data_IF_807139180525
#
_entry.id   IF_807139180525
#
_cell.length_a   1.000
_cell.length_b   1.000
_cell.length_c   1.000
_cell.angle_alpha   90.00
_cell.angle_beta   90.00
_cell.angle_gamma   90.00
#
_symmetry.space_group_name_H-M   'P 1'
#
loop_
_entity.id
_entity.type
_entity.pdbx_description
1 polymer ?
#
# COMPACT_ATOMS: atom_id res chain seq x y z
N UNK A 1 32.72 -2.20 3.96
CA UNK A 1 32.84 -2.47 2.56
C UNK A 1 31.94 -3.94 2.20
N UNK A 2 30.47 -4.10 1.78
CA UNK A 2 29.92 -4.88 1.57
C UNK A 2 30.81 -6.22 0.77
N UNK A 3 30.69 -7.67 0.57
CA UNK A 3 31.55 -8.74 -0.12
C UNK A 3 30.85 -8.50 -1.36
N UNK A 4 31.70 -9.06 -2.18
CA UNK A 4 31.02 -9.10 -3.78
C UNK A 4 29.88 -10.05 -3.81
N UNK A 5 28.53 -9.71 -4.63
CA UNK A 5 27.77 -9.55 -4.73
C UNK A 5 26.61 -9.24 -3.96
N UNK A 6 27.11 -8.21 -3.02
CA UNK A 6 26.25 -8.07 -1.93
C UNK A 6 26.13 -6.37 -1.92
N UNK A 7 24.93 -5.44 -1.72
CA UNK A 7 24.62 -4.29 -1.26
C UNK A 7 24.22 -3.73 0.18
N UNK A 8 24.44 -2.79 0.60
CA UNK A 8 24.23 -2.13 2.09
C UNK A 8 23.25 -1.38 1.60
N UNK A 9 22.01 -1.43 2.29
CA UNK A 9 20.78 -0.53 2.71
C UNK A 9 21.05 0.81 3.14
N UNK A 10 21.00 1.93 2.39
CA UNK A 10 21.64 3.14 2.69
C UNK A 10 20.76 3.67 3.86
N UNK A 11 19.86 3.32 4.74
CA UNK A 11 18.64 3.65 5.70
C UNK A 11 18.97 2.84 6.92
N UNK A 12 19.14 1.48 6.90
CA UNK A 12 18.96 0.58 7.99
C UNK A 12 20.49 -0.35 7.94
N UNK A 13 21.14 0.01 6.80
CA UNK A 13 22.61 -1.02 7.13
C UNK A 13 22.43 -2.27 6.80
N UNK A 14 21.65 -2.87 6.40
CA UNK A 14 21.10 -4.36 6.20
C UNK A 14 21.82 -4.19 4.33
N UNK A 15 22.94 -5.82 5.03
CA UNK A 15 23.18 -6.35 3.99
C UNK A 15 22.37 -7.31 3.23
N UNK A 16 22.32 -6.78 1.66
CA UNK A 16 21.01 -7.37 0.61
C UNK A 16 21.90 -7.95 -0.71
N UNK A 17 21.40 -8.94 -1.05
CA UNK A 17 21.99 -9.33 -2.22
C UNK A 17 21.72 -8.10 -3.39
N UNK A 18 23.15 -8.44 -4.63
CA UNK A 18 23.07 -7.39 -5.49
C UNK A 18 22.42 -6.84 -6.42
N UNK A 19 21.69 -8.22 -6.55
CA UNK A 19 20.16 -7.83 -7.45
C UNK A 19 19.05 -7.65 -6.82
N UNK A 20 18.94 -7.34 -5.49
CA UNK A 20 17.76 -7.06 -4.79
C UNK A 20 16.94 -5.69 -4.81
N UNK A 21 15.95 -5.39 -5.42
CA UNK A 21 15.12 -4.66 -6.10
C UNK A 21 14.71 -3.79 -4.58
N UNK A 22 14.61 -3.68 -3.55
CA UNK A 22 14.22 -3.48 -2.14
C UNK A 22 15.06 -4.20 -0.95
N UNK A 23 15.18 -3.12 0.29
CA UNK A 23 15.70 -3.71 1.23
C UNK A 23 15.00 -4.93 2.25
N UNK A 24 15.64 -6.47 2.12
CA UNK A 24 14.94 -7.48 2.67
C UNK A 24 14.13 -6.93 4.49
N UNK A 25 15.25 -5.53 4.73
CA UNK A 25 14.78 -5.41 6.53
C UNK A 25 13.65 -4.28 6.38
N UNK A 26 13.93 -3.40 5.28
CA UNK A 26 13.15 -1.78 6.15
C UNK A 26 12.41 -1.89 4.81
N UNK A 27 12.31 -2.65 3.32
CA UNK A 27 11.52 -2.44 2.84
C UNK A 27 12.16 -1.47 1.16
N UNK A 28 12.67 -0.22 1.95
CA UNK A 28 13.47 -0.08 1.11
C UNK A 28 14.01 0.33 -0.58
N UNK A 29 13.49 0.51 -1.59
CA UNK A 29 13.99 0.77 -2.93
C UNK A 29 15.51 1.12 -2.95
N UNK A 30 16.22 0.06 -3.81
CA UNK A 30 17.33 0.66 -4.31
C UNK A 30 17.24 0.90 -5.96
N UNK A 31 18.33 2.14 -5.23
CA UNK A 31 18.58 2.68 -6.66
C UNK A 31 19.76 1.67 -8.03
N UNK A 32 18.99 1.63 -9.16
CA UNK A 32 19.46 0.37 -9.71
C UNK A 32 20.68 1.09 -10.78
N UNK A 33 21.45 0.77 -11.49
CA UNK A 33 22.28 0.97 -12.39
C UNK A 33 22.19 2.17 -13.49
N UNK A 34 20.88 1.77 -13.39
CA UNK A 34 20.03 2.78 -14.89
C UNK A 34 19.52 4.28 -14.04
N UNK A 35 19.34 4.11 -12.91
CA UNK A 35 18.35 5.32 -12.04
C UNK A 35 17.26 4.25 -11.82
N UNK A 36 16.70 3.12 -12.59
CA UNK A 36 15.42 2.89 -12.02
C UNK A 36 15.06 2.29 -10.95
N UNK A 37 14.45 2.60 -10.01
CA UNK A 37 13.75 2.21 -8.78
C UNK A 37 12.37 1.04 -9.68
N UNK A 38 13.02 -0.16 -9.07
CA UNK A 38 11.88 -1.26 -9.01
C UNK A 38 11.36 -1.43 -7.52
N UNK A 39 10.26 -1.15 -7.70
CA UNK A 39 8.97 -1.26 -6.13
C UNK A 39 9.14 -3.04 -6.70
N UNK A 40 9.26 -3.45 -4.58
CA UNK A 40 9.08 -4.96 -4.73
C UNK A 40 7.47 -5.00 -5.16
N UNK A 41 6.86 -6.39 -5.52
CA UNK A 41 5.74 -6.72 -5.60
C UNK A 41 4.86 -7.60 -4.39
N UNK A 42 6.00 -6.96 -2.82
CA UNK A 42 4.98 -7.05 -1.52
C UNK A 42 4.42 -6.23 -1.04
N UNK A 43 3.77 -6.07 -0.24
CA UNK A 43 2.69 -5.43 0.35
C UNK A 43 3.31 -4.70 1.42
N UNK A 44 3.03 -3.23 1.41
CA UNK A 44 3.54 -2.30 2.66
C UNK A 44 3.10 -2.78 3.85
N UNK A 45 3.83 -3.43 4.45
CA UNK A 45 3.86 -3.64 5.98
C UNK A 45 3.55 -2.34 6.96
N UNK A 46 3.56 -1.09 6.45
CA UNK A 46 3.35 -0.12 7.66
C UNK A 46 3.23 1.00 6.62
N UNK A 47 1.99 0.76 6.26
CA UNK A 47 1.25 2.22 5.32
C UNK A 47 1.45 3.60 6.00
N UNK A 48 1.75 4.06 7.32
CA UNK A 48 2.27 5.39 7.72
C UNK A 48 3.14 5.74 7.37
N UNK A 49 4.36 5.39 6.40
CA UNK A 49 5.23 5.43 6.13
C UNK A 49 5.13 6.01 4.71
N UNK A 50 3.81 6.14 4.00
CA UNK A 50 3.39 6.71 2.71
C UNK A 50 3.51 8.18 2.91
N UNK A 51 4.16 9.17 2.08
CA UNK A 51 4.66 10.59 1.88
C UNK A 51 3.38 10.88 0.64
N UNK A 52 2.80 12.50 0.90
CA UNK A 52 2.30 13.02 -0.36
C UNK A 52 3.37 12.93 -1.46
N UNK A 53 2.40 12.13 -2.57
CA UNK A 53 2.89 12.18 -4.02
C UNK A 53 3.70 10.46 -3.90
N UNK A 54 4.03 9.73 -3.02
CA UNK A 54 4.12 8.33 -3.27
C UNK A 54 3.24 7.54 -3.93
N UNK A 55 3.54 6.82 -4.90
CA UNK A 55 2.14 6.00 -5.85
C UNK A 55 2.08 4.42 -5.47
N UNK A 56 1.02 4.16 -5.12
CA UNK A 56 0.78 2.87 -5.04
C UNK A 56 -0.16 1.88 -5.42
N UNK A 57 -0.51 0.76 -5.34
CA UNK A 57 -1.59 -0.02 -5.73
C UNK A 57 -2.24 -0.30 -4.76
N UNK A 58 -3.99 -0.45 -4.78
CA UNK A 58 -4.25 -1.50 -4.07
C UNK A 58 -4.76 -3.03 -4.83
N UNK A 59 -4.22 -3.99 -4.00
CA UNK A 59 -4.75 -5.55 -4.29
C UNK A 59 -5.63 -5.87 -4.41
N UNK A 60 -6.56 -6.22 -5.33
CA UNK A 60 -8.01 -6.92 -5.66
C UNK A 60 -8.16 -7.81 -3.87
N UNK A 61 -9.10 -7.97 -3.54
CA UNK A 61 -9.28 -8.96 -2.56
C UNK A 61 -9.01 -8.06 -1.32
N UNK A 62 -9.33 -6.65 -1.01
CA UNK A 62 -8.48 -6.26 0.49
C UNK A 62 -9.79 -4.95 0.58
N UNK A 63 -9.41 -4.50 1.83
CA UNK A 63 -10.26 -2.94 2.08
C UNK A 63 -11.38 -3.74 2.51
N UNK A 64 -12.74 -2.83 2.93
CA UNK A 64 -13.95 -3.19 3.50
C UNK A 64 -14.86 -4.21 2.80
N UNK A 65 -15.21 -4.94 3.26
CA UNK A 65 -16.08 -6.40 2.91
C UNK A 65 -17.20 -6.54 3.41
N UNK A 66 -18.35 -7.03 2.93
CA UNK A 66 -19.27 -8.11 3.57
C UNK A 66 -19.30 -9.57 3.26
N UNK A 67 -19.98 -10.05 4.87
CA UNK A 67 -20.59 -11.74 4.10
C UNK A 67 -21.46 -11.93 3.67
N UNK A 68 -21.47 -12.75 2.51
CA UNK A 68 -22.99 -12.95 1.90
C UNK A 68 -23.56 -14.04 2.76
N UNK A 69 -25.03 -13.48 3.93
CA UNK A 69 -25.20 -14.87 4.49
C UNK A 69 -25.65 -16.05 3.90
N UNK A 70 -25.91 -16.20 2.95
CA UNK A 70 -26.72 -17.23 1.99
C UNK A 70 -25.45 -17.93 1.54
N UNK A 71 -24.19 -17.52 1.05
CA UNK A 71 -23.03 -18.17 0.65
C UNK A 71 -21.75 -18.72 1.35
N UNK A 72 -22.07 -17.58 2.44
CA UNK A 72 -20.10 -17.59 3.43
C UNK A 72 -19.73 -16.70 2.41
N UNK A 73 -19.84 -16.38 1.30
CA UNK A 73 -19.18 -15.61 0.57
C UNK A 73 -18.67 -14.04 1.18
N UNK A 74 -16.59 -14.02 1.25
CA UNK A 74 -16.61 -12.72 1.39
C UNK A 74 -16.25 -11.80 0.09
N UNK A 75 -17.21 -10.74 -0.20
CA UNK A 75 -17.41 -9.84 -0.92
C UNK A 75 -16.98 -8.11 -0.54
N UNK A 76 -15.65 -7.87 -1.71
CA UNK A 76 -15.14 -6.57 -0.77
C UNK A 76 -15.38 -5.78 -1.81
N UNK A 77 -15.52 -4.64 -1.29
CA UNK A 77 -15.93 -3.46 -2.12
C UNK A 77 -14.83 -2.27 -2.66
N UNK A 78 -13.32 -2.70 -2.17
CA UNK A 78 -12.51 -2.50 -2.47
C UNK A 78 -12.57 -1.34 -3.98
N UNK A 79 -11.77 -0.40 -4.26
CA UNK A 79 -11.58 -0.22 -5.96
C UNK A 79 -10.39 -0.38 -6.03
N UNK A 80 -9.89 -1.64 -6.92
CA UNK A 80 -8.39 -1.96 -7.06
C UNK A 80 -8.07 -0.83 -8.30
N UNK A 81 -6.88 -0.30 -7.76
CA UNK A 81 -5.97 0.84 -8.91
C UNK A 81 -4.93 1.03 -8.59
N UNK A 82 -4.95 2.29 -9.01
CA UNK A 82 -3.63 2.93 -9.31
C UNK A 82 -3.26 4.22 -8.10
N UNK A 83 -3.01 4.68 -7.37
CA UNK A 83 -3.05 5.51 -6.56
C UNK A 83 -1.93 6.74 -6.20
N UNK A 84 -2.24 8.04 -6.22
CA UNK A 84 -1.16 8.98 -5.44
C UNK A 84 -1.52 9.37 -3.91
N UNK A 85 -0.52 9.24 -3.04
CA UNK A 85 -1.03 9.48 -1.55
C UNK A 85 -1.47 10.93 -2.05
N UNK A 86 -2.39 11.37 -1.28
CA UNK A 86 -2.29 13.13 -0.79
C UNK A 86 -2.25 13.09 0.27
N UNK A 87 -2.82 12.42 1.58
CA UNK A 87 -2.40 12.78 2.87
C UNK A 87 -3.03 11.14 3.68
N UNK A 88 -2.31 11.35 4.74
CA UNK A 88 -2.46 9.91 5.95
C UNK A 88 -4.11 10.74 6.85
N UNK A 89 -4.86 10.07 7.10
CA UNK A 89 -5.44 10.59 7.90
C UNK A 89 -5.81 10.17 9.20
N UNK A 90 -6.20 10.87 10.01
CA UNK A 90 -5.95 10.47 11.53
C UNK A 90 -7.57 10.39 12.21
N UNK A 91 -7.51 9.91 13.44
CA UNK A 91 -8.93 9.31 14.37
C UNK A 91 -8.52 9.61 15.70
N UNK A 92 -9.03 10.08 16.17
CA UNK A 92 -8.55 10.07 17.76
C UNK A 92 -6.85 10.11 17.77
N UNK A 93 -6.29 10.90 17.24
CA UNK A 93 -4.30 10.96 17.25
C UNK A 93 -3.88 9.82 16.62
N UNK A 94 -4.47 8.51 16.35
CA UNK A 94 -4.35 7.24 15.47
C UNK A 94 -4.28 7.72 13.97
N UNK A 95 -3.38 7.33 13.24
CA UNK A 95 -3.68 6.76 11.65
C UNK A 95 -5.17 5.81 11.66
N UNK A 96 -5.73 6.52 10.64
CA UNK A 96 -7.05 5.77 10.24
C UNK A 96 -6.81 5.09 8.83
N UNK A 97 -6.58 5.88 7.84
CA UNK A 97 -7.28 6.34 6.57
C UNK A 97 -6.10 6.66 5.56
N UNK A 98 -5.98 7.16 4.32
CA UNK A 98 -5.26 7.51 3.06
C UNK A 98 -6.09 8.04 1.80
N UNK A 99 -5.84 9.47 2.02
CA UNK A 99 -6.95 9.97 1.39
C UNK A 99 -5.47 10.04 0.02
N UNK A 100 -5.68 9.71 -1.20
CA UNK A 100 -5.52 9.47 -2.82
C UNK A 100 -6.12 10.35 -3.42
N UNK A 101 -5.26 10.34 -4.70
CA UNK A 101 -5.87 10.29 -6.22
C UNK A 101 -5.81 9.22 -6.98
N UNK A 102 -6.40 8.93 -7.74
CA UNK A 102 -6.98 7.65 -8.58
C UNK A 102 -5.89 7.90 -9.73
N UNK A 103 -5.44 7.16 -10.19
CA UNK A 103 -4.13 7.24 -11.62
C UNK A 103 -4.40 6.47 -12.58
N UNK A 104 -5.31 5.61 -12.86
CA UNK A 104 -6.27 5.27 -14.13
C UNK A 104 -7.19 5.36 -14.56
N UNK A 105 -7.63 5.09 -15.70
CA UNK A 105 -8.85 5.07 -16.45
C UNK A 105 -10.20 4.40 -15.75
N UNK A 106 -9.80 3.45 -14.70
CA UNK A 106 -10.71 2.96 -13.62
C UNK A 106 -10.76 3.24 -12.67
N UNK A 107 -9.84 4.46 -12.22
CA UNK A 107 -9.76 4.91 -11.04
C UNK A 107 -8.98 6.43 -10.93
N UNK A 108 -9.75 7.08 -11.25
CA UNK A 108 -10.07 8.77 -11.44
C UNK A 108 -10.43 9.07 -10.48
N UNK A 109 -9.84 10.72 -10.07
CA UNK A 109 -10.87 11.16 -8.37
C UNK A 109 -10.52 11.31 -7.29
N UNK A 110 -11.02 11.74 -6.54
CA UNK A 110 -10.66 11.08 -4.75
C UNK A 110 -10.88 10.61 -4.32
N UNK A 111 -10.00 9.66 -3.43
CA UNK A 111 -10.30 8.42 -2.35
C UNK A 111 -9.82 8.31 -1.75
N UNK A 112 -11.20 7.88 -0.95
CA UNK A 112 -10.38 7.53 0.67
C UNK A 112 -10.51 6.25 1.30
N UNK A 113 -9.27 5.49 1.74
CA UNK A 113 -9.45 4.15 2.13
C UNK A 113 -9.20 4.20 3.70
N UNK A 114 -9.74 3.20 3.74
CA UNK A 114 -9.66 2.59 5.60
C UNK A 114 -8.79 2.16 5.32
N UNK A 115 -7.96 1.95 6.77
CA UNK A 115 -6.26 1.76 6.97
C UNK A 115 -6.09 1.39 8.47
N UNK A 116 -7.16 1.28 9.67
CA UNK A 116 -7.09 1.24 10.50
C UNK A 116 -7.35 -0.61 10.81
N UNK A 117 -7.32 -0.43 12.21
CA UNK A 117 -7.61 -1.77 12.48
C UNK A 117 -8.90 -2.51 12.35
N UNK A 118 -9.33 -3.31 11.97
CA UNK A 118 -10.49 -3.99 11.60
C UNK A 118 -11.71 -3.93 12.88
N UNK A 119 -12.55 -3.04 12.08
CA UNK A 119 -13.58 -2.82 13.17
C UNK A 119 -14.91 -3.80 12.07
N UNK A 120 -15.46 -4.03 13.50
CA UNK A 120 -17.34 -4.84 13.28
C UNK A 120 -18.04 -3.85 12.64
N UNK A 121 -19.22 -4.11 12.29
CA UNK A 121 -20.03 -3.47 11.68
C UNK A 121 -20.73 -2.60 13.10
N UNK A 122 -21.13 -1.06 12.79
CA UNK A 122 -20.71 -0.69 14.23
C UNK A 122 -22.49 -0.29 14.40
N UNK A 123 -23.50 -0.39 13.09
CA UNK A 123 -25.17 -0.42 13.29
C UNK A 123 -25.50 -1.44 12.99
N UNK A 124 -26.08 -1.76 13.92
CA UNK A 124 -27.73 -2.56 13.89
C UNK A 124 -28.50 -2.85 12.09
N UNK A 125 -28.14 -3.49 11.67
CA UNK A 125 -28.05 -3.78 10.20
C UNK A 125 -27.23 -3.49 9.11
N UNK A 126 -25.91 -2.77 9.37
CA UNK A 126 -24.93 -3.28 8.93
C UNK A 126 -24.38 -4.35 8.85
N UNK A 127 -24.09 -5.15 7.53
CA UNK A 127 -23.59 -6.08 7.13
C UNK A 127 -21.60 -6.17 6.92
N UNK A 128 -21.37 -4.45 6.50
CA UNK A 128 -19.68 -4.08 5.93
C UNK A 128 -18.61 -4.13 7.65
N UNK A 129 -18.02 -4.93 7.46
CA UNK A 129 -16.85 -5.07 7.79
C UNK A 129 -15.22 -4.23 7.73
N UNK A 130 -15.47 -3.20 7.78
CA UNK A 130 -14.25 -1.92 7.48
C UNK A 130 -13.11 -2.79 7.66
N UNK A 131 -12.01 -2.81 7.14
CA UNK A 131 -10.51 -3.89 6.80
C UNK A 131 -9.77 -2.95 5.99
N UNK A 132 -8.14 -3.22 6.32
CA UNK A 132 -7.31 -2.27 5.87
C UNK A 132 -7.19 -2.86 4.42
N UNK A 133 -6.64 -2.32 3.67
CA UNK A 133 -6.47 -2.62 2.45
C UNK A 133 -5.09 -3.23 2.16
N UNK A 134 -4.49 -3.74 1.05
CA UNK A 134 -3.14 -4.35 0.80
C UNK A 134 -3.09 -3.28 -0.30
N UNK A 135 -1.85 -2.74 0.46
CA UNK A 135 -1.34 -1.76 -0.66
C UNK A 135 0.10 -1.95 -1.30
N UNK A 136 0.76 -1.70 -2.43
CA UNK A 136 1.89 -1.71 -3.03
C UNK A 136 2.33 -0.63 -3.77
N UNK A 137 4.24 -0.51 -3.31
CA UNK A 137 4.04 0.66 -3.99
C UNK A 137 5.03 0.57 -5.64
N UNK A 138 4.64 1.21 -6.41
CA UNK A 138 4.71 1.27 -7.44
C UNK A 138 5.49 2.37 -8.00
N UNK A 139 6.04 2.41 -9.22
CA UNK A 139 6.92 3.90 -10.11
C UNK A 139 5.68 4.82 -10.41
N UNK A 140 5.69 6.04 -10.24
CA UNK A 140 4.91 7.20 -10.68
C UNK A 140 4.37 7.06 -12.11
N UNK A 141 3.56 6.71 -12.51
CA UNK A 141 3.15 5.99 -13.89
C UNK A 141 3.55 7.15 -15.28
N UNK A 142 3.20 8.80 -14.39
CA UNK A 142 4.05 8.94 -15.43
C UNK A 142 4.77 10.26 -14.98
N UNK A 143 5.92 9.74 -14.61
CA UNK A 143 7.63 10.05 -14.48
C UNK A 143 8.19 9.40 -15.77
N UNK A 144 8.56 10.11 -16.49
CA UNK A 144 9.42 9.36 -17.44
C UNK A 144 10.47 9.07 -17.48
#
# INVERSE_FOLDING_TARGET
MGKRGQKICKFCDQINGARAYTCKKCGEPFVMKNGRIRYGKKPIQDWTTLKEGDCFRVLSRSGDYFIRQATGDKVHFATTGKYRVKEITYKDGQPHGLACWGLGGRTSGYYWLYMGEQEEPYEIGSVCVRSKHRLVRIKDPFEK
#
